data_IF_488105107183
#
_entry.id   IF_488105107183
#
_cell.length_a   1.000
_cell.length_b   1.000
_cell.length_c   1.000
_cell.angle_alpha   90.00
_cell.angle_beta   90.00
_cell.angle_gamma   90.00
#
_symmetry.space_group_name_H-M   'P 1'
#
loop_
_entity.id
_entity.type
_entity.pdbx_description
1 polymer ?
#
# COMPACT_ATOMS: atom_id res chain seq x y z
N UNK A 1 8.45 -5.06 9.03
CA UNK A 1 8.18 -4.07 7.66
C UNK A 1 6.85 -3.77 7.39
N UNK A 2 5.98 -4.93 6.61
CA UNK A 2 4.54 -4.58 6.30
C UNK A 2 3.55 -4.35 7.34
N UNK A 3 3.78 -5.22 8.92
CA UNK A 3 3.05 -4.94 9.92
C UNK A 3 3.20 -4.00 10.61
N UNK A 4 4.09 -2.81 10.13
CA UNK A 4 4.06 -1.83 10.70
C UNK A 4 3.80 -0.66 9.87
N UNK A 5 3.25 -1.23 8.80
CA UNK A 5 2.36 0.34 7.96
C UNK A 5 1.23 0.61 8.28
N UNK A 6 0.72 2.06 8.11
CA UNK A 6 -0.54 2.45 8.88
C UNK A 6 -1.62 1.66 7.98
N UNK A 7 -2.58 1.22 8.74
CA UNK A 7 -3.53 0.21 8.13
C UNK A 7 -4.38 0.73 6.89
N UNK A 8 -4.29 1.94 6.66
CA UNK A 8 -4.72 2.25 4.70
C UNK A 8 -3.67 2.38 3.93
N UNK A 9 -2.44 2.13 4.37
CA UNK A 9 -1.27 1.58 3.28
C UNK A 9 -0.88 0.12 2.87
N UNK A 10 -1.25 -0.44 4.38
CA UNK A 10 -1.02 -1.94 4.46
C UNK A 10 -1.77 -2.76 3.83
N UNK A 11 -3.63 -2.05 3.35
CA UNK A 11 -4.76 -2.47 3.20
C UNK A 11 -4.27 -2.32 1.50
N UNK A 12 -4.00 -1.16 0.99
CA UNK A 12 -3.69 -1.30 -0.11
C UNK A 12 -2.22 -1.63 -1.24
N UNK A 13 -1.50 -2.09 -0.65
CA UNK A 13 -0.28 -2.69 -1.06
C UNK A 13 -0.44 -4.22 -0.56
N UNK A 14 -1.08 -5.03 0.05
CA UNK A 14 -1.77 -6.28 0.18
C UNK A 14 -2.38 -6.67 -0.87
N UNK A 15 -4.06 -5.64 -1.22
CA UNK A 15 -4.57 -5.93 -2.38
C UNK A 15 -3.97 -5.64 -4.02
N UNK A 16 -2.86 -4.50 -3.61
CA UNK A 16 -1.97 -4.40 -5.32
C UNK A 16 -1.31 -5.16 -5.44
N UNK A 17 -0.02 -5.95 -4.63
CA UNK A 17 1.10 -6.50 -4.83
C UNK A 17 0.98 -8.17 -4.60
N UNK A 18 -0.15 -8.63 -3.67
CA UNK A 18 -0.54 -9.86 -3.19
C UNK A 18 -1.64 -10.64 -3.42
N UNK A 19 -2.76 -9.50 -4.03
CA UNK A 19 -4.18 -10.16 -4.39
C UNK A 19 -3.48 -9.58 -5.77
N UNK A 20 -3.29 -8.86 -6.83
CA UNK A 20 -2.67 -8.64 -7.93
C UNK A 20 -4.16 -7.79 -8.64
N UNK A 21 -4.70 -7.10 -7.57
CA UNK A 21 -5.99 -6.36 -7.77
C UNK A 21 -5.38 -5.05 -8.70
N UNK A 22 -5.96 -4.59 -9.95
CA UNK A 22 -5.89 -3.17 -10.16
C UNK A 22 -6.07 -1.59 -9.38
N UNK A 23 -6.36 -1.05 -9.85
CA UNK A 23 -6.34 0.35 -9.32
C UNK A 23 -7.49 0.45 -9.13
N UNK A 24 -8.40 0.36 -10.15
CA UNK A 24 -9.66 0.26 -10.23
C UNK A 24 -10.77 -0.57 -9.64
N UNK A 25 -10.12 -1.77 -9.75
CA UNK A 25 -10.77 -2.59 -8.34
C UNK A 25 -10.64 -2.65 -6.80
N UNK A 26 -9.69 -2.11 -6.45
CA UNK A 26 -9.37 -1.48 -5.23
C UNK A 26 -10.00 -0.01 -5.06
N UNK A 27 -10.38 0.42 -5.87
CA UNK A 27 -11.17 1.92 -5.83
C UNK A 27 -12.41 1.59 -5.41
N UNK A 28 -13.03 0.75 -6.16
CA UNK A 28 -14.25 0.31 -5.97
C UNK A 28 -14.30 -0.53 -4.88
N UNK A 29 -13.09 -1.71 -4.34
CA UNK A 29 -13.14 -2.11 -3.51
C UNK A 29 -13.11 -1.26 -2.00
N UNK A 30 -12.24 -0.51 -1.90
CA UNK A 30 -12.47 0.68 -0.70
C UNK A 30 -13.15 1.67 -0.59
N UNK A 31 -14.13 1.83 -1.69
CA UNK A 31 -14.82 3.13 -2.01
C UNK A 31 -14.14 4.64 -1.78
N UNK A 32 -12.81 4.48 -2.67
CA UNK A 32 -12.58 5.59 -2.42
C UNK A 32 -11.69 5.93 -4.11
N UNK A 33 -11.10 7.16 -4.28
CA UNK A 33 -11.22 7.82 -5.67
C UNK A 33 -9.42 6.85 -6.09
N UNK A 34 -9.38 6.46 -7.64
CA UNK A 34 -8.28 5.89 -8.07
C UNK A 34 -6.30 6.61 -7.71
N UNK A 35 -6.98 8.05 -7.62
CA UNK A 35 -5.63 9.01 -7.15
C UNK A 35 -5.63 8.59 -5.58
N UNK A 36 -6.34 8.36 -4.51
CA UNK A 36 -6.13 7.72 -3.15
C UNK A 36 -5.20 6.27 -3.90
N UNK A 37 -5.53 5.32 -4.27
CA UNK A 37 -5.31 4.08 -4.44
C UNK A 37 -3.78 4.60 -4.43
N UNK A 38 -3.68 5.45 -5.56
CA UNK A 38 -2.46 5.31 -6.24
C UNK A 38 -1.11 6.35 -5.14
N UNK A 39 -2.01 7.01 -4.49
CA UNK A 39 -1.35 7.96 -3.58
C UNK A 39 -0.99 7.17 -2.34
N UNK A 40 -2.28 6.51 -1.88
CA UNK A 40 -1.69 5.11 -0.49
C UNK A 40 -0.73 4.25 -0.83
N UNK A 41 -0.83 4.08 -2.22
CA UNK A 41 0.45 2.89 -2.60
C UNK A 41 1.97 3.41 -2.86
N UNK A 42 2.07 5.08 -3.42
CA UNK A 42 3.58 5.61 -2.96
C UNK A 42 3.97 5.66 -1.84
N UNK A 43 3.10 6.36 -0.77
CA UNK A 43 3.11 6.09 0.77
C UNK A 43 3.88 5.19 1.21
N UNK A 44 2.81 3.67 1.10
CA UNK A 44 3.31 2.38 1.19
C UNK A 44 4.36 2.20 1.31
N UNK A 45 5.20 1.60 -0.36
CA UNK A 45 6.47 1.79 -0.57
C UNK A 45 7.64 2.69 -0.02
N UNK A 46 6.94 3.98 0.19
CA UNK A 46 8.16 4.76 0.70
C UNK A 46 8.24 4.44 2.28
N UNK A 47 7.47 4.05 2.89
CA UNK A 47 7.91 3.31 4.40
C UNK A 47 8.22 2.54 4.49
N UNK A 48 7.35 1.42 3.58
CA UNK A 48 8.21 0.00 3.35
C UNK A 48 9.86 0.16 3.29
N UNK A 49 10.36 1.00 2.36
CA UNK A 49 12.05 1.31 2.25
C UNK A 49 12.39 1.94 3.31
N UNK A 50 11.82 2.53 4.06
CA UNK A 50 12.61 3.22 5.43
C UNK A 50 12.23 1.94 6.45
N UNK A 51 11.84 1.17 6.80
CA UNK A 51 11.56 0.07 7.48
C UNK A 51 12.86 -0.91 7.03
N UNK A 52 12.31 -1.18 5.74
CA UNK A 52 13.72 -2.45 5.35
C UNK A 52 15.31 -1.38 4.95
N UNK A 53 15.36 -0.95 5.59
CA UNK A 53 16.48 0.15 5.46
C UNK A 53 17.10 0.22 6.42
N UNK A 54 16.34 0.19 7.49
CA UNK A 54 16.60 0.36 9.44
C UNK A 54 16.71 -1.40 9.57
N UNK A 55 16.46 -2.14 9.02
CA UNK A 55 16.73 -4.07 9.07
C UNK A 55 17.56 -4.38 8.64
N UNK A 56 18.10 -3.92 7.63
CA UNK A 56 19.14 -4.26 7.00
C UNK A 56 20.78 -3.72 7.52
N UNK A 57 20.90 -2.57 8.33
CA UNK A 57 21.49 -1.93 9.11
C UNK A 57 21.93 -2.73 10.78
#
# INVERSE_FOLDING_TARGET
AIENLKPKFKEVIILYDMKEMSYEEISAKLNCPVGTVKSRLFNARKQLQTELADLLN
#
